data_IF_192541580230
#
_entry.id   IF_192541580230
#
_cell.length_a   1.000
_cell.length_b   1.000
_cell.length_c   1.000
_cell.angle_alpha   90.00
_cell.angle_beta   90.00
_cell.angle_gamma   90.00
#
_symmetry.space_group_name_H-M   'P 1'
#
loop_
_entity.id
_entity.type
_entity.pdbx_description
1 polymer ?
#
# COMPACT_ATOMS: atom_id res chain seq x y z
N UNK A 1 34.17 -30.19 -28.03
CA UNK A 1 32.98 -31.10 -27.93
C UNK A 1 31.93 -29.83 -27.01
N UNK A 2 31.26 -29.39 -28.10
CA UNK A 2 30.81 -28.16 -27.31
C UNK A 2 29.54 -28.20 -26.68
N UNK A 3 29.70 -28.09 -25.27
CA UNK A 3 28.10 -27.92 -24.86
C UNK A 3 27.46 -27.18 -25.02
N UNK A 4 26.60 -26.71 -26.30
CA UNK A 4 24.98 -26.13 -26.05
C UNK A 4 24.56 -26.45 -24.59
N UNK A 5 24.41 -24.40 -24.36
CA UNK A 5 23.78 -24.39 -23.30
C UNK A 5 22.20 -25.25 -22.62
N UNK A 6 21.76 -26.04 -22.33
CA UNK A 6 20.12 -26.28 -21.65
C UNK A 6 19.24 -25.27 -21.82
N UNK A 7 18.28 -25.27 -22.44
CA UNK A 7 17.14 -24.63 -22.81
C UNK A 7 16.67 -24.47 -21.40
N UNK A 8 16.64 -23.79 -20.49
CA UNK A 8 16.22 -23.10 -19.67
C UNK A 8 14.75 -23.15 -19.98
N UNK A 9 13.75 -23.93 -19.59
CA UNK A 9 12.27 -23.88 -19.49
C UNK A 9 11.39 -22.90 -18.39
N UNK A 10 11.43 -21.75 -19.49
CA UNK A 10 10.75 -20.90 -19.54
C UNK A 10 8.88 -20.86 -19.46
N UNK A 11 8.12 -20.11 -18.52
CA UNK A 11 6.73 -20.35 -18.35
C UNK A 11 6.28 -18.72 -18.21
N UNK A 12 5.29 -18.29 -18.94
CA UNK A 12 4.44 -17.56 -19.34
C UNK A 12 3.13 -17.25 -18.05
N UNK A 13 3.39 -16.57 -17.15
CA UNK A 13 2.33 -16.46 -15.72
C UNK A 13 1.58 -15.26 -15.94
N UNK A 14 0.54 -14.89 -15.25
CA UNK A 14 0.06 -13.58 -15.50
C UNK A 14 0.64 -13.71 -14.10
N UNK A 15 0.50 -11.71 -13.52
CA UNK A 15 1.56 -11.89 -12.38
C UNK A 15 -0.92 -11.67 -11.39
N UNK A 16 -1.06 -12.29 -10.24
CA UNK A 16 -1.76 -12.01 -9.12
C UNK A 16 -1.35 -11.49 -7.87
N UNK A 17 -2.42 -11.28 -7.51
CA UNK A 17 -2.02 -10.50 -6.06
C UNK A 17 -1.48 -11.14 -4.66
N UNK A 18 -0.85 -11.06 -3.72
CA UNK A 18 -0.05 -12.25 -3.00
C UNK A 18 -1.24 -11.75 -1.71
N UNK A 19 -1.51 -12.60 -0.77
CA UNK A 19 -2.06 -12.35 0.47
C UNK A 19 -1.34 -11.87 1.24
N UNK A 20 -2.17 -11.30 2.50
CA UNK A 20 -1.29 -10.37 3.78
C UNK A 20 -0.14 -11.32 4.07
N UNK A 21 -0.20 -12.80 4.25
CA UNK A 21 0.31 -13.62 5.38
C UNK A 21 1.83 -13.58 4.42
N UNK A 22 1.80 -13.23 2.83
CA UNK A 22 3.00 -13.22 2.10
C UNK A 22 4.16 -12.08 1.89
N UNK A 23 3.29 -10.73 2.23
CA UNK A 23 4.36 -9.78 2.00
C UNK A 23 5.34 -9.31 2.84
N UNK A 24 6.41 -9.01 2.17
CA UNK A 24 7.23 -8.59 2.21
C UNK A 24 8.13 -10.18 3.12
N UNK A 25 7.90 -11.15 2.32
CA UNK A 25 8.79 -12.53 2.39
C UNK A 25 9.22 -13.21 0.84
N UNK A 26 9.19 -12.00 -0.15
CA UNK A 26 9.55 -12.26 -1.27
C UNK A 26 9.39 -13.64 -1.77
N UNK A 27 7.74 -14.25 -1.56
CA UNK A 27 7.14 -15.27 -2.26
C UNK A 27 6.23 -14.99 -3.26
N UNK A 28 6.55 -15.83 -4.26
CA UNK A 28 5.68 -16.23 -5.14
C UNK A 28 4.89 -17.57 -5.22
N UNK A 29 3.57 -17.49 -5.18
CA UNK A 29 2.64 -18.64 -4.89
C UNK A 29 2.18 -18.84 -6.24
N UNK A 30 2.40 -20.24 -6.99
CA UNK A 30 2.36 -20.77 -7.85
C UNK A 30 1.42 -22.43 -8.05
N UNK A 31 0.74 -22.95 -9.36
CA UNK A 31 0.08 -23.47 -8.90
C UNK A 31 0.85 -25.24 -9.15
N UNK A 32 0.03 -26.18 -8.89
CA UNK A 32 0.95 -27.79 -8.65
C UNK A 32 1.48 -27.87 -10.35
N UNK A 33 0.87 -27.66 -10.82
CA UNK A 33 1.23 -27.60 -12.58
C UNK A 33 2.19 -26.75 -13.10
N UNK A 34 2.38 -25.91 -12.72
CA UNK A 34 3.46 -24.48 -13.00
C UNK A 34 4.53 -24.99 -12.30
N UNK A 35 4.27 -25.78 -10.87
CA UNK A 35 5.41 -26.38 -10.07
C UNK A 35 6.24 -27.29 -11.20
N UNK A 36 5.16 -28.45 -11.34
CA UNK A 36 5.57 -29.42 -12.18
C UNK A 36 7.05 -28.97 -13.77
N UNK A 37 6.21 -27.96 -14.34
CA UNK A 37 6.95 -27.71 -15.56
C UNK A 37 7.85 -26.73 -15.22
N UNK A 38 7.89 -26.20 -14.50
CA UNK A 38 9.06 -25.51 -13.79
C UNK A 38 10.49 -26.44 -13.09
N UNK A 39 9.83 -27.71 -13.13
CA UNK A 39 11.11 -28.56 -11.81
C UNK A 39 10.99 -27.65 -10.45
N UNK A 40 10.59 -27.31 -10.02
CA UNK A 40 10.50 -26.64 -8.91
C UNK A 40 9.67 -26.94 -7.49
N UNK A 41 10.18 -27.26 -6.24
CA UNK A 41 9.61 -27.57 -5.26
C UNK A 41 9.23 -26.45 -4.01
N UNK A 42 8.42 -26.36 -3.17
CA UNK A 42 8.44 -25.35 -2.29
C UNK A 42 9.64 -25.02 -1.73
N UNK A 43 9.97 -23.41 -1.46
CA UNK A 43 11.54 -23.01 -0.93
C UNK A 43 12.70 -22.90 -1.89
N UNK A 44 12.01 -23.10 -3.40
CA UNK A 44 13.04 -22.91 -4.17
C UNK A 44 13.16 -21.60 -4.77
N UNK A 45 14.10 -21.35 -5.58
CA UNK A 45 13.91 -19.57 -5.75
C UNK A 45 13.56 -19.77 -7.50
N UNK A 46 12.84 -18.94 -7.84
CA UNK A 46 12.35 -18.63 -9.42
C UNK A 46 12.68 -16.78 -9.98
N UNK A 47 13.44 -17.10 -10.98
CA UNK A 47 13.22 -15.95 -11.55
C UNK A 47 12.37 -14.92 -12.27
N UNK A 48 11.78 -13.95 -11.86
CA UNK A 48 10.56 -13.45 -12.92
C UNK A 48 11.26 -12.20 -13.65
N UNK A 49 10.96 -12.08 -15.16
CA UNK A 49 11.47 -11.21 -15.49
C UNK A 49 9.81 -10.57 -16.12
N UNK A 50 9.47 -9.31 -15.92
CA UNK A 50 8.76 -8.29 -16.61
C UNK A 50 9.82 -7.50 -17.11
N UNK A 51 9.55 -5.95 -16.92
CA UNK A 51 9.92 -4.73 -17.69
C UNK A 51 11.77 -5.17 -17.00
N UNK A 52 11.30 -5.58 -15.70
CA UNK A 52 12.84 -5.54 -15.01
C UNK A 52 13.03 -7.26 -14.86
N UNK A 53 14.38 -7.43 -13.97
CA UNK A 53 14.52 -8.91 -13.38
C UNK A 53 14.25 -8.72 -11.93
N UNK A 54 13.75 -9.82 -11.29
CA UNK A 54 13.35 -9.90 -10.07
C UNK A 54 13.65 -11.16 -10.07
N UNK A 55 13.57 -11.89 -8.63
CA UNK A 55 13.37 -13.34 -8.39
C UNK A 55 12.12 -13.45 -6.59
N UNK A 56 12.01 -14.84 -6.41
CA UNK A 56 10.91 -14.72 -5.63
C UNK A 56 11.25 -16.11 -4.98
N UNK A 57 10.52 -16.61 -3.73
CA UNK A 57 10.79 -17.94 -3.11
C UNK A 57 9.19 -18.81 -3.58
N UNK A 58 9.19 -19.92 -4.25
CA UNK A 58 8.28 -20.80 -4.48
C UNK A 58 7.60 -20.74 -3.48
N UNK A 59 6.06 -20.91 -3.49
CA UNK A 59 5.54 -21.46 -2.19
C UNK A 59 4.20 -22.28 -3.29
N UNK A 60 3.27 -23.41 -2.66
CA UNK A 60 2.24 -23.58 -3.34
C UNK A 60 0.67 -22.48 -2.88
N UNK A 61 0.33 -22.84 -4.28
CA UNK A 61 -1.25 -21.80 -3.87
C UNK A 61 -2.10 -22.41 -3.13
N UNK A 62 -3.12 -21.83 -2.43
CA UNK A 62 -4.00 -22.53 -1.84
C UNK A 62 -5.22 -22.92 -2.52
N UNK A 63 -5.52 -24.08 -1.71
CA UNK A 63 -6.59 -25.07 -2.38
C UNK A 63 -7.65 -24.50 -3.13
N UNK A 64 -8.06 -23.27 -2.28
CA UNK A 64 -9.25 -22.55 -2.70
C UNK A 64 -9.62 -21.31 -3.50
N UNK A 65 -8.06 -21.80 -4.20
CA UNK A 65 -7.95 -20.23 -4.80
C UNK A 65 -8.24 -20.58 -6.15
N UNK A 66 -9.22 -19.51 -7.02
CA UNK A 66 -9.79 -19.62 -8.08
C UNK A 66 -8.83 -19.26 -9.61
N UNK A 67 -7.71 -19.20 -9.29
CA UNK A 67 -6.42 -18.60 -10.58
C UNK A 67 -5.73 -19.65 -10.45
N UNK A 68 -5.20 -20.98 -10.52
CA UNK A 68 -3.73 -21.88 -10.59
C UNK A 68 -3.33 -21.06 -12.05
N UNK A 69 -3.10 -20.85 -13.19
CA UNK A 69 -2.66 -19.60 -13.74
C UNK A 69 -2.16 -18.85 -13.77
N UNK A 70 -2.11 -18.03 -12.61
CA UNK A 70 -1.59 -17.05 -11.95
C UNK A 70 -0.15 -17.39 -11.26
N UNK A 71 0.89 -16.33 -11.11
CA UNK A 71 1.70 -16.27 -10.07
C UNK A 71 1.61 -15.00 -9.10
N UNK A 72 1.56 -15.21 -7.80
CA UNK A 72 1.07 -14.25 -6.93
C UNK A 72 1.97 -13.94 -6.12
N UNK A 73 2.03 -12.41 -6.42
CA UNK A 73 3.26 -11.35 -6.07
C UNK A 73 3.15 -10.67 -5.03
N UNK A 74 3.58 -9.94 -4.14
CA UNK A 74 3.14 -8.62 -3.33
C UNK A 74 3.86 -7.83 -4.47
N UNK A 75 3.03 -6.75 -3.87
CA UNK A 75 3.40 -5.17 -4.17
C UNK A 75 4.73 -5.11 -4.64
N UNK A 76 6.01 -5.42 -3.56
CA UNK A 76 7.28 -4.39 -3.41
C UNK A 76 7.85 -6.01 -5.04
N UNK A 77 7.43 -6.79 -4.84
CA UNK A 77 8.08 -7.49 -6.52
C UNK A 77 7.54 -7.11 -7.37
N UNK A 78 5.84 -7.05 -7.28
CA UNK A 78 5.19 -6.13 -8.87
C UNK A 78 6.44 -5.06 -8.89
N UNK A 79 6.65 -4.29 -7.68
CA UNK A 79 7.42 -2.73 -8.15
C UNK A 79 9.05 -2.82 -8.81
N UNK A 80 9.06 -4.15 -8.36
CA UNK A 80 10.73 -4.60 -8.57
C UNK A 80 10.32 -4.74 -10.07
N UNK A 81 10.28 -6.04 -10.66
CA UNK A 81 9.28 -6.48 -11.79
C UNK A 81 9.19 -4.77 -12.59
N UNK A 82 8.64 -4.29 -12.57
CA UNK A 82 8.20 -3.26 -13.64
C UNK A 82 6.52 -3.35 -14.23
N UNK A 83 5.89 -4.39 -13.29
CA UNK A 83 4.64 -4.78 -13.74
C UNK A 83 3.27 -4.65 -12.74
N UNK A 84 2.23 -4.96 -13.18
CA UNK A 84 1.06 -4.43 -12.75
C UNK A 84 0.11 -6.10 -12.27
N UNK A 85 -0.61 -5.68 -12.02
CA UNK A 85 -1.79 -6.80 -11.61
C UNK A 85 -2.28 -7.66 -13.24
N UNK A 86 -2.37 -8.32 -13.39
CA UNK A 86 -2.64 -9.18 -15.09
C UNK A 86 -2.32 -8.84 -16.16
N UNK A 87 -0.28 -8.30 -15.47
CA UNK A 87 0.41 -8.52 -16.86
C UNK A 87 1.13 -9.79 -16.81
N UNK A 88 1.52 -10.16 -17.92
CA UNK A 88 2.33 -11.22 -18.35
C UNK A 88 3.40 -11.22 -18.18
N UNK A 89 4.59 -12.16 -16.96
CA UNK A 89 5.71 -12.55 -16.96
C UNK A 89 6.44 -13.57 -17.56
N UNK A 90 7.30 -13.86 -17.83
CA UNK A 90 8.05 -14.83 -17.76
C UNK A 90 9.19 -15.16 -16.61
N UNK A 91 8.53 -16.82 -16.21
CA UNK A 91 9.04 -17.31 -15.03
C UNK A 91 9.72 -18.43 -15.23
N UNK A 92 10.93 -18.38 -14.78
CA UNK A 92 12.15 -19.70 -14.83
C UNK A 92 12.79 -20.01 -13.36
N UNK A 93 12.79 -21.42 -13.61
CA UNK A 93 14.07 -21.93 -12.62
C UNK A 93 15.57 -21.39 -12.46
N UNK A 94 16.18 -20.39 -11.27
CA UNK A 94 17.42 -20.54 -10.94
C UNK A 94 18.42 -20.99 -10.37
N UNK A 95 19.35 -21.36 -10.10
CA UNK A 95 20.26 -22.10 -9.10
C UNK A 95 20.58 -20.37 -8.36
N UNK A 96 20.64 -20.44 -7.31
CA UNK A 96 21.40 -19.42 -6.46
C UNK A 96 22.54 -19.31 -5.53
N UNK A 97 23.50 -19.16 -5.95
CA UNK A 97 24.38 -18.83 -4.67
C UNK A 97 24.05 -17.75 -3.52
N UNK A 98 25.33 -18.15 -2.52
CA UNK A 98 25.53 -17.45 -1.67
C UNK A 98 26.26 -15.89 -2.00
N UNK A 99 25.15 -14.87 -1.58
CA UNK A 99 26.54 -13.70 -1.74
C UNK A 99 27.26 -13.82 -0.80
N UNK A 100 28.40 -12.83 -1.69
CA UNK A 100 30.00 -12.76 -0.93
C UNK A 100 29.48 -11.32 -0.58
N UNK A 101 29.16 -9.94 -1.11
CA UNK A 101 29.08 -9.07 -0.56
C UNK A 101 27.73 -8.48 -0.93
N UNK A 102 26.77 -7.84 -0.61
CA UNK A 102 25.87 -6.69 -0.72
C UNK A 102 25.60 -5.17 -0.17
N UNK A 103 25.28 -4.72 -1.00
CA UNK A 103 25.20 -2.59 -0.44
C UNK A 103 23.64 -2.83 -1.11
N UNK A 104 23.61 -1.82 0.15
CA UNK A 104 21.92 -1.29 0.59
C UNK A 104 22.32 -0.12 0.92
N UNK A 105 20.95 0.51 -0.03
CA UNK A 105 20.80 2.05 0.03
C UNK A 105 19.58 2.71 0.55
N UNK A 106 19.46 3.06 1.68
CA UNK A 106 17.72 3.57 2.29
C UNK A 106 17.24 4.27 0.73
N UNK A 107 15.80 4.60 0.66
CA UNK A 107 15.03 4.97 -0.37
C UNK A 107 14.44 6.40 -0.03
N UNK A 108 14.19 6.15 1.21
CA UNK A 108 13.71 7.68 1.97
C UNK A 108 14.42 8.77 3.13
N UNK A 109 14.89 7.85 3.76
CA UNK A 109 15.41 8.36 4.83
C UNK A 109 17.14 8.39 5.19
N UNK A 110 17.94 9.42 5.04
CA UNK A 110 19.31 9.60 6.09
C UNK A 110 19.34 8.68 7.42
N UNK A 111 20.47 7.44 7.02
CA UNK A 111 20.34 6.85 8.56
C UNK A 111 21.35 7.01 8.72
N UNK A 112 21.25 6.73 10.49
CA UNK A 112 23.04 6.58 10.97
C UNK A 112 22.95 5.33 11.40
N UNK A 113 24.35 4.74 10.42
CA UNK A 113 24.12 3.08 10.07
C UNK A 113 25.35 3.04 10.91
N UNK A 114 25.02 2.15 12.25
CA UNK A 114 26.55 1.38 12.81
C UNK A 114 26.50 -0.33 12.79
N UNK A 115 27.19 -0.64 13.36
CA UNK A 115 27.16 -2.53 13.11
C UNK A 115 26.62 -2.76 14.03
N UNK A 116 25.69 -2.42 14.64
CA UNK A 116 24.29 -3.31 15.61
C UNK A 116 22.98 -3.37 14.23
N UNK A 117 22.79 -1.90 13.71
CA UNK A 117 21.67 -1.73 12.84
C UNK A 117 22.42 -2.98 11.62
N UNK A 118 23.27 -2.92 11.26
CA UNK A 118 24.13 -3.69 9.85
C UNK A 118 23.46 -5.03 10.17
N UNK A 119 23.89 -5.64 11.35
CA UNK A 119 23.53 -7.23 11.46
C UNK A 119 22.24 -7.15 11.65
N UNK A 120 21.21 -6.33 12.46
CA UNK A 120 19.68 -6.19 12.55
C UNK A 120 19.09 -6.53 10.86
N UNK A 121 19.57 -5.34 10.25
CA UNK A 121 19.36 -6.04 8.84
C UNK A 121 19.20 -7.03 8.16
N UNK A 122 20.87 -7.62 8.45
CA UNK A 122 21.35 -8.93 7.90
C UNK A 122 20.58 -10.00 8.24
N UNK A 123 20.05 -10.33 9.62
CA UNK A 123 19.04 -11.05 10.03
C UNK A 123 18.07 -11.04 9.34
N UNK A 124 17.53 -9.89 9.49
CA UNK A 124 16.44 -9.95 9.07
C UNK A 124 15.70 -10.35 7.03
N UNK A 125 17.11 -9.81 7.05
CA UNK A 125 17.39 -10.30 5.24
C UNK A 125 18.02 -12.05 5.26
N UNK A 126 17.82 -12.54 6.33
CA UNK A 126 18.55 -13.86 5.61
C UNK A 126 17.77 -14.69 4.99
N UNK A 127 18.19 -15.71 4.10
CA UNK A 127 17.53 -16.77 3.54
C UNK A 127 16.86 -15.79 2.04
N UNK A 128 16.50 -14.25 2.30
CA UNK A 128 16.09 -13.79 0.83
C UNK A 128 17.03 -13.89 -0.03
N UNK A 129 16.09 -14.04 -0.61
CA UNK A 129 16.95 -14.01 -2.38
C UNK A 129 16.96 -12.81 -3.04
N UNK A 130 17.63 -12.02 -3.53
CA UNK A 130 18.26 -10.37 -4.13
C UNK A 130 18.62 -10.60 -5.25
N UNK A 131 18.32 -9.61 -6.41
CA UNK A 131 19.09 -9.43 -6.99
C UNK A 131 19.33 -7.32 -7.54
N UNK A 132 20.19 -7.64 -8.14
CA UNK A 132 20.78 -5.95 -8.74
C UNK A 132 19.65 -4.68 -8.60
N UNK A 133 19.39 -4.05 -8.69
CA UNK A 133 18.05 -3.03 -8.76
C UNK A 133 17.18 -3.25 -7.91
N UNK A 134 17.10 -4.13 -7.28
CA UNK A 134 15.61 -4.68 -6.15
C UNK A 134 15.71 -3.77 -5.52
N UNK A 135 14.46 -3.49 -4.67
CA UNK A 135 13.90 -2.62 -3.59
C UNK A 135 13.35 -3.75 -2.58
N UNK A 136 13.53 -3.53 -1.35
CA UNK A 136 13.62 -4.99 -0.08
C UNK A 136 12.70 -3.42 1.00
N UNK A 137 12.03 -4.04 1.57
CA UNK A 137 11.26 -3.46 2.53
C UNK A 137 11.92 -3.99 4.17
N UNK A 138 12.15 -3.40 5.08
CA UNK A 138 12.42 -4.31 6.45
C UNK A 138 11.97 -3.85 7.04
N UNK A 139 11.13 -4.29 8.17
CA UNK A 139 10.70 -3.85 9.45
C UNK A 139 11.34 -3.38 10.68
N UNK A 140 11.55 -1.99 11.29
CA UNK A 140 12.24 -1.42 12.12
C UNK A 140 11.31 -0.80 13.27
N UNK A 141 11.78 -0.98 14.23
CA UNK A 141 10.68 -0.88 15.13
C UNK A 141 9.51 -0.36 14.62
N UNK A 142 8.44 -1.33 14.12
CA UNK A 142 7.02 -0.41 14.19
C UNK A 142 7.03 0.46 12.33
N UNK A 143 8.35 0.43 12.15
CA UNK A 143 8.38 1.30 10.76
C UNK A 143 8.86 0.16 9.84
N UNK A 144 7.96 0.48 8.42
CA UNK A 144 8.70 -0.15 7.36
C UNK A 144 9.86 0.85 6.61
N UNK A 145 11.46 0.52 6.62
CA UNK A 145 12.17 0.87 6.30
C UNK A 145 12.66 0.06 4.69
N UNK A 146 12.54 1.05 3.54
CA UNK A 146 12.88 1.03 1.90
C UNK A 146 13.99 0.61 1.59
N UNK A 147 15.19 -0.47 1.34
CA UNK A 147 16.45 -0.57 0.75
C UNK A 147 16.46 -0.63 -0.59
N UNK A 148 17.21 -0.08 -1.42
CA UNK A 148 17.48 -0.38 -2.30
C UNK A 148 18.84 -1.27 -2.65
N UNK A 149 18.70 -2.18 -3.65
CA UNK A 149 20.27 -3.30 -3.93
C UNK A 149 21.20 -2.19 -4.45
N UNK A 150 21.79 -1.73 -4.13
CA UNK A 150 22.69 -1.10 -4.98
C UNK A 150 23.77 -1.79 -5.93
N UNK A 151 24.64 -2.71 -5.23
CA UNK A 151 25.28 -4.05 -5.74
C UNK A 151 25.20 -4.95 -4.83
N UNK A 152 25.30 -5.86 -5.86
CA UNK A 152 25.59 -7.95 -5.19
C UNK A 152 26.71 -8.67 -5.98
N UNK A 153 27.41 -8.98 -5.02
CA UNK A 153 28.76 -10.11 -6.34
C UNK A 153 28.16 -11.52 -5.41
N UNK A 154 28.16 -12.45 -6.19
CA UNK A 154 28.29 -12.18 -7.65
C UNK A 154 27.04 -11.51 -8.17
N UNK A 155 27.30 -11.09 -9.56
CA UNK A 155 26.28 -10.13 -10.50
C UNK A 155 25.25 -10.90 -11.07
N UNK A 156 24.48 -11.72 -10.08
CA UNK A 156 23.25 -12.74 -10.38
C UNK A 156 22.30 -12.73 -9.36
N UNK A 157 20.39 -13.31 -9.74
CA UNK A 157 20.40 -13.67 -8.36
C UNK A 157 21.47 -14.84 -7.24
N UNK A 158 21.35 -13.69 -5.86
CA UNK A 158 21.70 -14.69 -4.48
C UNK A 158 20.88 -14.70 -3.42
N UNK A 159 21.34 -15.20 -2.37
CA UNK A 159 20.83 -15.30 -1.44
C UNK A 159 21.56 -14.66 0.00
N UNK A 160 21.34 -13.90 0.71
CA UNK A 160 21.68 -13.37 1.98
C UNK A 160 22.04 -14.50 2.83
N UNK A 161 23.24 -14.48 2.92
CA UNK A 161 22.98 -15.66 4.87
C UNK A 161 24.18 -15.14 5.82
N UNK A 162 24.65 -15.54 6.55
CA UNK A 162 25.22 -15.11 8.02
C UNK A 162 26.74 -14.69 7.56
N UNK A 163 27.72 -15.33 5.98
CA UNK A 163 28.61 -15.26 5.47
C UNK A 163 28.66 -13.60 4.65
N UNK A 164 27.52 -13.40 4.28
CA UNK A 164 27.26 -12.22 3.25
C UNK A 164 27.71 -10.92 3.77
N UNK A 165 28.95 -10.48 3.59
CA UNK A 165 28.91 -9.07 3.55
C UNK A 165 28.28 -7.88 3.35
N UNK A 166 27.40 -7.28 4.50
CA UNK A 166 26.09 -7.08 4.05
C UNK A 166 26.91 -5.12 4.45
N UNK A 167 26.81 -3.99 3.08
CA UNK A 167 26.99 -2.54 3.57
C UNK A 167 25.90 -1.91 3.22
N UNK A 168 25.84 -0.73 4.16
CA UNK A 168 24.36 0.09 4.31
C UNK A 168 25.06 1.37 3.88
N UNK A 169 25.14 2.24 3.33
CA UNK A 169 24.90 3.36 2.75
C UNK A 169 24.31 4.60 3.85
N UNK A 170 24.91 5.50 4.07
CA UNK A 170 24.27 6.41 4.81
C UNK A 170 23.76 7.85 3.80
N UNK A 171 23.52 7.72 2.75
CA UNK A 171 22.73 8.58 1.66
C UNK A 171 21.93 7.72 0.95
N UNK A 172 20.80 8.30 1.22
CA UNK A 172 19.51 7.93 0.54
C UNK A 172 19.18 8.09 -0.67
N UNK A 173 18.41 7.46 -1.61
CA UNK A 173 18.28 7.78 -2.79
C UNK A 173 16.89 9.07 -3.24
N UNK A 174 16.94 9.78 -3.61
CA UNK A 174 16.13 11.39 -3.55
C UNK A 174 14.81 11.21 -4.24
N UNK A 175 14.74 9.78 -4.25
CA UNK A 175 13.40 9.23 -4.87
C UNK A 175 11.95 9.43 -3.76
N UNK A 176 11.22 10.47 -3.84
CA UNK A 176 10.55 10.59 -2.13
C UNK A 176 9.49 10.13 -2.44
N UNK A 177 8.83 9.78 -3.39
CA UNK A 177 7.64 8.96 -3.55
C UNK A 177 7.38 7.47 -2.82
N UNK A 178 6.82 7.81 -1.53
CA UNK A 178 6.15 7.32 -1.05
C UNK A 178 5.03 6.22 -1.74
N UNK A 179 5.45 5.38 -1.91
CA UNK A 179 4.78 4.16 -2.54
C UNK A 179 4.22 2.84 -1.49
N UNK A 180 2.70 3.50 -1.79
CA UNK A 180 1.43 2.57 -0.76
C UNK A 180 1.21 1.37 -1.66
N UNK A 181 1.39 0.43 -1.87
CA UNK A 181 0.35 -0.94 -2.14
C UNK A 181 -0.74 -1.06 -2.10
N UNK A 182 -1.77 -1.77 -3.06
CA UNK A 182 -2.88 -2.72 -2.22
C UNK A 182 -2.93 -3.56 -1.09
N UNK A 183 -1.88 -4.04 -0.87
CA UNK A 183 -1.35 -4.91 0.77
C UNK A 183 -1.65 -4.13 1.35
N UNK A 184 -1.64 -2.68 1.34
CA UNK A 184 -1.68 -1.84 3.13
C UNK A 184 -3.24 -1.81 3.17
N UNK A 185 -3.79 -2.01 2.15
CA UNK A 185 -5.47 -1.67 2.11
C UNK A 185 -6.18 -3.10 3.04
N UNK A 186 -6.75 -3.35 4.00
CA UNK A 186 -7.18 -4.31 4.56
C UNK A 186 -8.99 -3.93 4.52
N UNK A 187 -9.95 -4.83 3.75
CA UNK A 187 -11.42 -4.94 4.26
C UNK A 187 -11.84 -4.16 3.34
N UNK A 188 -10.98 -3.89 2.07
CA UNK A 188 -11.52 -2.98 0.87
C UNK A 188 -11.43 -3.95 -0.30
N UNK A 189 -11.80 -5.18 -0.48
CA UNK A 189 -11.42 -6.26 -1.27
C UNK A 189 -12.55 -6.01 -2.54
N UNK A 190 -14.18 -5.70 -2.57
CA UNK A 190 -15.18 -5.80 -3.31
C UNK A 190 -14.78 -3.81 -4.12
N UNK A 191 -14.50 -2.70 -3.09
CA UNK A 191 -13.69 -1.84 -3.68
C UNK A 191 -13.12 -1.51 -4.08
N UNK A 192 -12.02 -2.25 -4.05
CA UNK A 192 -10.68 -2.21 -4.93
C UNK A 192 -10.84 -2.59 -6.28
N UNK A 193 -11.53 -4.10 -6.14
CA UNK A 193 -12.24 -4.49 -7.41
C UNK A 193 -12.56 -3.42 -8.71
N UNK A 194 -13.81 -3.15 -7.86
CA UNK A 194 -13.98 -2.19 -8.52
C UNK A 194 -13.34 -0.66 -8.74
N UNK A 195 -12.58 -0.01 -7.86
CA UNK A 195 -11.88 1.27 -8.23
C UNK A 195 -10.46 0.69 -9.22
N UNK A 196 -10.16 -0.41 -9.20
CA UNK A 196 -9.45 -1.11 -10.28
C UNK A 196 -10.23 -0.97 -11.92
N UNK A 197 -11.14 -1.16 -11.85
CA UNK A 197 -11.96 -1.39 -13.41
C UNK A 197 -12.36 -0.24 -14.21
N UNK A 198 -12.84 1.05 -13.13
CA UNK A 198 -13.30 2.52 -12.99
C UNK A 198 -12.14 3.52 -13.26
N UNK A 199 -11.15 2.93 -12.31
CA UNK A 199 -9.70 4.38 -12.48
C UNK A 199 -8.76 3.54 -13.13
N UNK A 200 -8.05 2.53 -12.54
CA UNK A 200 -6.88 2.41 -13.36
C UNK A 200 -7.12 1.60 -14.43
N UNK A 201 -8.08 0.86 -14.45
CA UNK A 201 -7.92 0.74 -16.54
C UNK A 201 -8.06 1.62 -17.49
N UNK A 202 -8.81 2.78 -16.89
CA UNK A 202 -9.15 3.58 -18.22
C UNK A 202 -7.65 4.38 -18.04
N UNK A 203 -6.86 4.98 -16.85
CA UNK A 203 -5.61 5.48 -17.15
C UNK A 203 -4.30 4.58 -17.70
N UNK A 204 -4.91 2.95 -17.41
CA UNK A 204 -3.39 2.41 -18.00
C UNK A 204 -4.12 2.04 -19.78
N UNK A 205 -4.99 2.16 -19.97
CA UNK A 205 -5.55 1.21 -21.27
C UNK A 205 -7.05 2.20 -21.78
N UNK A 206 -6.56 3.30 -21.96
CA UNK A 206 -7.69 4.36 -22.51
C UNK A 206 -7.81 3.85 -23.92
N UNK A 207 -7.11 3.45 -24.74
CA UNK A 207 -7.26 2.66 -26.00
C UNK A 207 -8.28 1.55 -26.21
N UNK A 208 -8.90 1.09 -24.62
CA UNK A 208 -10.06 -0.10 -24.68
C UNK A 208 -11.28 0.52 -24.72
N UNK A 209 -11.35 1.91 -23.77
CA UNK A 209 -12.42 3.09 -24.06
C UNK A 209 -12.79 3.40 -25.65
N UNK A 210 -11.91 3.91 -26.12
CA UNK A 210 -12.25 4.62 -27.32
C UNK A 210 -12.83 3.43 -28.53
N UNK A 211 -11.74 2.31 -28.09
CA UNK A 211 -12.46 1.35 -29.48
C UNK A 211 -13.73 0.58 -29.07
N UNK A 212 -14.01 1.06 -27.69
CA UNK A 212 -15.66 0.49 -27.17
C UNK A 212 -16.67 1.58 -27.51
N UNK A 213 -16.09 3.10 -27.55
CA UNK A 213 -17.18 4.22 -27.96
C UNK A 213 -17.36 4.63 -26.58
N UNK A 214 -17.03 4.22 -25.18
CA UNK A 214 -17.50 4.26 -23.95
C UNK A 214 -16.20 5.32 -23.49
N UNK A 215 -16.63 6.16 -22.67
CA UNK A 215 -16.34 7.22 -21.89
C UNK A 215 -16.25 7.04 -20.99
N UNK A 216 -14.88 7.07 -19.92
CA UNK A 216 -14.50 6.97 -18.34
C UNK A 216 -15.18 7.64 -18.10
N UNK A 217 -15.42 7.14 -16.69
CA UNK A 217 -15.96 8.36 -15.56
C UNK A 217 -14.32 9.23 -15.20
N UNK A 218 -15.34 10.36 -15.07
CA UNK A 218 -14.36 11.32 -14.78
C UNK A 218 -14.15 12.01 -13.50
N UNK A 219 -14.90 11.61 -12.49
CA UNK A 219 -15.35 11.72 -11.02
C UNK A 219 -15.92 10.92 -10.50
N UNK A 220 -15.48 10.12 -8.98
CA UNK A 220 -15.73 9.35 -8.28
C UNK A 220 -15.98 10.17 -7.14
N UNK A 221 -17.01 9.74 -6.29
CA UNK A 221 -17.32 9.97 -4.80
C UNK A 221 -17.18 9.41 -3.51
N UNK A 222 -16.37 8.98 -2.98
CA UNK A 222 -16.10 7.88 -1.87
C UNK A 222 -16.59 8.60 -0.43
N UNK A 223 -17.61 7.49 0.10
CA UNK A 223 -18.35 8.27 0.80
C UNK A 223 -18.27 7.47 2.15
N UNK A 224 -18.55 7.52 3.16
CA UNK A 224 -18.20 6.85 4.43
C UNK A 224 -18.05 7.40 5.67
N UNK A 225 -18.07 6.40 6.49
CA UNK A 225 -17.76 6.76 8.23
C UNK A 225 -16.02 7.62 8.31
N UNK A 226 -15.99 8.00 9.47
CA UNK A 226 -14.18 8.34 9.08
C UNK A 226 -13.63 7.11 9.98
N UNK A 227 -12.13 7.30 9.01
CA UNK A 227 -11.07 6.51 9.70
C UNK A 227 -11.47 4.68 8.69
N UNK A 228 -12.31 4.71 7.53
CA UNK A 228 -12.23 3.60 6.95
C UNK A 228 -11.71 3.21 6.06
N UNK A 229 -10.33 4.67 5.26
CA UNK A 229 -9.79 4.35 4.79
C UNK A 229 -9.62 4.76 3.01
N UNK A 230 -11.03 6.00 3.10
CA UNK A 230 -10.99 6.43 2.26
C UNK A 230 -9.96 7.25 1.26
N UNK A 231 -8.84 7.83 2.12
CA UNK A 231 -7.72 9.02 1.21
C UNK A 231 -6.79 7.93 1.16
N UNK A 232 -6.35 6.72 2.27
CA UNK A 232 -5.40 5.53 1.49
C UNK A 232 -5.91 5.04 0.43
N UNK A 233 -7.13 4.79 0.45
CA UNK A 233 -7.85 3.81 -1.00
C UNK A 233 -6.72 5.20 -2.39
N UNK A 234 -7.72 6.15 -1.78
CA UNK A 234 -7.51 7.34 -3.20
C UNK A 234 -5.49 7.18 -3.37
N UNK A 235 -4.34 7.43 -2.38
CA UNK A 235 -3.29 7.22 -2.61
C UNK A 235 -2.60 5.73 -3.15
N UNK A 236 -3.23 5.00 -2.88
CA UNK A 236 -3.01 3.40 -3.40
C UNK A 236 -3.09 3.43 -5.00
N UNK A 237 -4.22 3.59 -5.13
CA UNK A 237 -4.94 3.95 -6.69
C UNK A 237 -3.74 4.91 -7.91
N UNK A 238 -3.39 6.15 -6.88
CA UNK A 238 -2.51 6.52 -7.57
C UNK A 238 -0.98 6.23 -7.76
N UNK A 239 -0.91 5.41 -6.82
CA UNK A 239 0.89 4.45 -6.94
C UNK A 239 0.24 3.60 -7.75
N UNK A 240 -0.37 2.64 -7.41
CA UNK A 240 -0.49 1.03 -8.43
C UNK A 240 -0.88 1.68 -9.86
N UNK A 241 -1.89 2.80 -10.01
CA UNK A 241 -1.59 3.48 -11.34
C UNK A 241 -0.97 3.71 -12.13
N UNK A 242 0.55 4.20 -11.82
CA UNK A 242 1.70 4.61 -12.03
C UNK A 242 1.37 6.72 -12.27
N UNK A 243 -0.01 6.93 -11.87
CA UNK A 243 -0.43 8.12 -11.94
C UNK A 243 0.05 9.41 -10.68
N UNK A 244 0.30 10.61 -11.37
CA UNK A 244 0.42 11.83 -10.83
C UNK A 244 -0.37 11.97 -9.58
N UNK A 245 -0.71 12.26 -8.49
CA UNK A 245 -1.50 12.67 -7.29
C UNK A 245 -1.79 13.94 -6.87
N UNK A 246 -2.59 14.65 -7.01
CA UNK A 246 -2.65 16.02 -6.67
C UNK A 246 -3.71 15.73 -5.08
N UNK A 247 -3.50 16.55 -4.11
CA UNK A 247 -4.54 16.16 -3.08
C UNK A 247 -4.88 17.20 -2.86
N UNK A 248 -5.75 17.70 -2.43
CA UNK A 248 -7.08 19.07 -2.08
C UNK A 248 -7.53 18.58 -0.54
N UNK A 249 -6.83 19.34 0.42
CA UNK A 249 -7.99 19.62 1.63
C UNK A 249 -9.03 20.70 1.58
N UNK A 250 -10.14 20.28 2.01
CA UNK A 250 -11.26 21.17 1.70
C UNK A 250 -11.37 22.41 2.69
N UNK A 251 -10.98 22.07 3.93
CA UNK A 251 -10.81 23.06 5.07
C UNK A 251 -9.55 23.99 5.00
N UNK A 252 -8.55 23.88 4.59
CA UNK A 252 -7.30 24.42 3.99
C UNK A 252 -7.18 25.41 2.53
N UNK A 253 -7.81 24.78 1.76
CA UNK A 253 -8.44 25.63 0.77
C UNK A 253 -9.42 26.76 0.98
N UNK A 254 -10.22 26.69 1.86
CA UNK A 254 -11.28 27.56 2.27
C UNK A 254 -10.93 28.27 3.38
N UNK A 255 -9.73 28.07 4.29
CA UNK A 255 -8.97 28.69 5.22
C UNK A 255 -7.96 30.61 4.39
N UNK A 256 -7.59 30.20 3.09
CA UNK A 256 -7.01 31.03 2.57
C UNK A 256 -7.88 32.65 2.40
N UNK A 257 -7.34 33.59 2.03
CA UNK A 257 -7.90 34.29 1.70
C UNK A 257 -8.66 34.99 0.27
N UNK A 258 -9.54 35.84 0.00
CA UNK A 258 -9.96 36.32 -1.14
C UNK A 258 -9.56 35.93 -2.41
N UNK A 259 -10.06 35.23 -3.40
CA UNK A 259 -9.68 34.93 -4.67
C UNK A 259 -8.80 33.93 -4.88
N UNK A 260 -7.68 33.64 -3.83
CA UNK A 260 -7.15 32.77 -3.76
C UNK A 260 -7.46 31.22 -4.14
N UNK A 261 -8.23 31.12 -3.51
CA UNK A 261 -8.71 29.31 -3.31
C UNK A 261 -9.35 28.71 -5.12
N UNK A 262 -9.91 30.26 -6.25
CA UNK A 262 -10.33 29.49 -7.47
C UNK A 262 -8.78 29.51 -8.03
N UNK A 263 -8.24 30.16 -7.71
CA UNK A 263 -6.59 30.30 -8.81
C UNK A 263 -6.25 29.37 -8.34
N UNK A 264 -5.95 28.41 -6.93
CA UNK A 264 -5.15 27.51 -6.60
C UNK A 264 -5.73 26.12 -7.15
N UNK A 265 -7.11 26.15 -7.25
CA UNK A 265 -7.99 25.31 -7.88
C UNK A 265 -7.77 24.96 -9.45
N UNK A 266 -7.87 26.36 -9.99
CA UNK A 266 -7.55 26.11 -11.60
C UNK A 266 -5.67 25.54 -11.77
N UNK A 267 -5.11 26.49 -10.93
CA UNK A 267 -3.31 25.62 -10.94
C UNK A 267 -3.60 24.32 -11.10
N UNK A 268 -3.97 23.79 -9.94
CA UNK A 268 -3.72 21.99 -9.68
C UNK A 268 -4.45 21.30 -10.91
N UNK A 269 -5.95 21.76 -10.83
CA UNK A 269 -6.44 21.15 -12.38
C UNK A 269 -5.54 21.39 -13.67
N UNK A 270 -4.94 22.40 -13.66
CA UNK A 270 -3.86 22.76 -14.98
C UNK A 270 -2.89 21.92 -14.91
N UNK A 271 -2.08 21.61 -13.66
CA UNK A 271 -0.98 20.72 -13.54
C UNK A 271 -1.31 19.37 -13.79
N UNK A 272 -2.63 19.13 -13.53
CA UNK A 272 -2.74 17.57 -13.12
C UNK A 272 -2.59 16.96 -14.61
N UNK A 273 -3.41 18.48 -15.59
CA UNK A 273 -3.44 17.80 -17.35
C UNK A 273 -2.93 18.09 -17.58
N UNK A 274 -1.89 19.00 -17.46
CA UNK A 274 -0.31 18.76 -18.13
C UNK A 274 0.54 17.35 -17.61
N UNK A 275 0.32 16.96 -16.61
CA UNK A 275 1.28 16.01 -16.47
C UNK A 275 0.29 14.77 -15.91
N UNK A 276 -0.44 14.14 -17.17
CA UNK A 276 -1.13 13.05 -17.09
C UNK A 276 -0.72 11.75 -17.80
N UNK A 277 -1.06 10.80 -16.88
CA UNK A 277 -1.85 10.28 -16.38
C UNK A 277 -1.86 11.11 -14.89
N UNK A 278 -3.02 11.54 -14.43
CA UNK A 278 -3.31 12.31 -13.00
C UNK A 278 -4.52 11.44 -12.22
N UNK A 279 -4.51 11.52 -11.07
CA UNK A 279 -5.58 11.85 -10.38
C UNK A 279 -5.32 12.64 -9.36
N UNK A 280 -6.72 13.79 -9.35
CA UNK A 280 -6.92 14.83 -8.24
C UNK A 280 -7.77 14.34 -7.21
N UNK A 281 -7.18 14.22 -5.91
CA UNK A 281 -7.90 13.83 -4.96
C UNK A 281 -8.40 15.08 -3.98
N UNK A 282 -9.98 15.09 -3.32
CA UNK A 282 -10.68 15.96 -3.07
C UNK A 282 -10.72 15.37 -1.88
N UNK A 283 -10.56 16.01 -0.43
CA UNK A 283 -10.88 15.01 0.97
C UNK A 283 -11.69 16.09 1.53
N UNK A 284 -12.50 15.79 2.22
CA UNK A 284 -13.45 16.67 2.92
C UNK A 284 -14.23 17.46 2.24
N UNK A 285 -14.80 17.14 0.77
CA UNK A 285 -15.43 18.08 -0.31
C UNK A 285 -16.96 18.46 0.01
N UNK A 286 -17.46 17.99 0.80
CA UNK A 286 -18.49 19.04 1.91
C UNK A 286 -17.77 20.18 2.44
N UNK A 287 -17.09 20.36 2.87
CA UNK A 287 -16.62 22.08 3.03
C UNK A 287 -16.15 22.80 2.14
N UNK A 288 -15.97 22.05 0.70
CA UNK A 288 -15.86 23.05 -0.60
C UNK A 288 -17.26 23.51 -0.96
N UNK A 289 -17.41 21.97 -1.13
CA UNK A 289 -18.74 21.89 -2.09
C UNK A 289 -20.28 22.11 -1.04
N UNK A 290 -20.69 22.55 0.11
CA UNK A 290 -21.62 22.30 0.57
C UNK A 290 -23.01 22.78 -0.26
N UNK A 291 -24.63 21.65 0.03
CA UNK A 291 -25.30 22.19 -0.47
C UNK A 291 -25.72 23.62 -0.37
N UNK A 292 -26.29 24.22 -1.50
CA UNK A 292 -26.48 25.58 -1.72
C UNK A 292 -27.20 26.29 -0.78
N UNK A 293 -27.95 25.64 0.24
CA UNK A 293 -29.37 25.70 1.30
C UNK A 293 -28.78 26.10 2.82
N UNK A 294 -27.06 25.98 2.67
CA UNK A 294 -26.10 25.68 3.96
C UNK A 294 -25.33 26.69 3.48
N UNK A 295 -25.27 27.55 2.53
CA UNK A 295 -23.87 28.43 2.33
C UNK A 295 -24.77 29.55 2.08
N UNK A 296 -24.38 30.52 3.46
CA UNK A 296 -24.20 31.54 3.54
C UNK A 296 -23.25 32.56 2.95
N UNK A 297 -22.02 32.41 2.26
CA UNK A 297 -21.21 33.40 1.58
C UNK A 297 -21.05 33.39 0.10
N UNK A 298 -21.30 34.63 -0.89
CA UNK A 298 -20.68 34.58 -2.14
C UNK A 298 -19.05 34.00 -2.61
N UNK A 299 -18.51 33.93 -1.57
CA UNK A 299 -17.24 33.13 -1.94
C UNK A 299 -17.45 31.58 -2.08
N UNK A 300 -17.93 31.13 -1.54
CA UNK A 300 -18.14 29.39 -1.30
C UNK A 300 -19.23 29.35 -2.38
N UNK A 301 -19.90 29.68 -2.72
CA UNK A 301 -20.93 30.31 -4.05
C UNK A 301 -19.89 29.86 -5.63
N UNK A 302 -18.82 31.14 -5.86
CA UNK A 302 -18.49 30.97 -6.96
C UNK A 302 -16.46 29.98 -6.44
N UNK A 303 -16.44 29.13 -5.48
CA UNK A 303 -15.63 28.07 -5.36
C UNK A 303 -16.27 26.86 -5.52
N UNK A 304 -17.57 26.52 -5.84
CA UNK A 304 -18.80 25.69 -6.27
C UNK A 304 -19.20 25.69 -7.63
N UNK A 305 -18.84 27.41 -7.81
CA UNK A 305 -18.83 27.09 -9.68
C UNK A 305 -18.08 26.68 -10.78
N UNK A 306 -16.45 27.63 -9.61
CA UNK A 306 -15.52 27.12 -10.25
C UNK A 306 -15.12 25.70 -10.52
N UNK A 307 -15.28 24.83 -9.34
CA UNK A 307 -14.89 23.44 -9.33
C UNK A 307 -15.52 22.67 -10.36
N UNK A 308 -17.15 23.44 -10.40
CA UNK A 308 -18.13 22.64 -11.63
C UNK A 308 -17.26 22.98 -12.83
N UNK A 309 -17.28 24.01 -13.18
CA UNK A 309 -16.73 24.45 -14.57
C UNK A 309 -15.40 23.78 -14.92
N UNK A 310 -14.37 23.27 -13.88
CA UNK A 310 -13.21 22.51 -13.85
C UNK A 310 -13.61 21.40 -14.46
N UNK A 311 -14.59 20.52 -13.27
CA UNK A 311 -14.86 19.38 -13.62
C UNK A 311 -15.35 18.88 -15.01
N UNK A 312 -16.26 20.05 -15.63
CA UNK A 312 -16.80 19.76 -16.78
C UNK A 312 -15.95 19.92 -18.14
N UNK A 313 -14.81 20.68 -17.32
CA UNK A 313 -13.59 20.61 -18.58
C UNK A 313 -12.76 19.44 -18.79
N UNK A 314 -12.70 18.69 -17.81
CA UNK A 314 -12.02 17.01 -17.61
C UNK A 314 -12.35 16.22 -18.96
N UNK A 315 -13.75 16.45 -19.15
CA UNK A 315 -14.52 15.20 -20.10
C UNK A 315 -13.88 15.18 -21.61
N UNK A 316 -13.14 15.84 -22.04
CA UNK A 316 -12.91 16.25 -23.59
C UNK A 316 -11.55 15.12 -23.85
N UNK A 317 -10.70 14.73 -22.85
CA UNK A 317 -9.38 13.97 -22.75
C UNK A 317 -8.81 13.73 -22.15
N UNK A 318 -9.50 12.41 -20.67
CA UNK A 318 -9.84 10.92 -20.70
C UNK A 318 -8.79 10.98 -19.89
N UNK A 319 -7.58 11.50 -19.06
CA UNK A 319 -6.39 11.21 -18.27
C UNK A 319 -5.69 11.45 -17.29
N UNK A 320 -7.08 12.12 -16.91
CA UNK A 320 -7.72 12.98 -15.51
C UNK A 320 -8.70 12.66 -14.87
N UNK A 321 -8.67 11.56 -13.27
CA UNK A 321 -9.85 11.13 -12.60
C UNK A 321 -9.68 12.25 -11.36
N UNK A 322 -11.15 12.37 -11.21
CA UNK A 322 -11.58 13.13 -9.78
C UNK A 322 -11.73 12.14 -8.59
N UNK A 323 -11.02 12.16 -7.59
CA UNK A 323 -11.75 11.57 -6.11
C UNK A 323 -11.85 12.00 -5.15
N UNK A 324 -13.30 12.55 -5.21
CA UNK A 324 -13.75 13.36 -3.56
C UNK A 324 -14.06 12.37 -2.36
N UNK A 325 -13.43 12.64 -1.65
CA UNK A 325 -14.33 12.27 -0.43
C UNK A 325 -14.68 12.75 0.94
N UNK A 326 -15.85 12.20 1.32
CA UNK A 326 -16.85 12.97 2.43
C UNK A 326 -17.06 12.17 3.48
N UNK A 327 -17.82 12.44 4.70
CA UNK A 327 -18.23 11.63 5.62
C UNK A 327 -19.59 11.91 5.37
N UNK A 328 -19.62 12.65 4.98
CA UNK A 328 -21.64 13.55 5.07
C UNK A 328 -21.73 13.86 3.41
N UNK A 329 -22.26 12.25 2.19
CA UNK A 329 -22.30 12.67 0.88
C UNK A 329 -24.03 13.45 1.07
N UNK A 330 -24.53 13.56 1.86
CA UNK A 330 -26.17 14.59 1.85
C UNK A 330 -25.63 16.15 1.76
N UNK A 331 -24.55 16.15 2.26
CA UNK A 331 -24.22 17.55 2.84
C UNK A 331 -23.42 18.10 1.22
N UNK A 332 -23.03 17.64 0.03
CA UNK A 332 -22.67 17.55 -1.15
C UNK A 332 -23.72 18.46 -1.80
N UNK A 333 -23.18 19.49 -2.48
CA UNK A 333 -24.38 20.20 -3.70
C UNK A 333 -24.53 18.82 -4.36
N UNK A 334 -26.00 18.86 -5.28
CA UNK A 334 -26.58 17.51 -5.84
C UNK A 334 -25.91 18.52 -6.85
N UNK A 335 -25.62 19.26 -7.58
CA UNK A 335 -25.28 19.11 -8.74
C UNK A 335 -23.83 18.78 -9.36
N UNK A 336 -22.91 18.72 -8.44
CA UNK A 336 -21.65 18.08 -8.50
C UNK A 336 -21.81 16.22 -8.58
N UNK A 337 -22.76 15.37 -8.32
CA UNK A 337 -23.25 14.98 -8.54
C UNK A 337 -24.04 14.27 -9.41
N UNK A 338 -23.89 15.27 -10.65
CA UNK A 338 -24.36 14.93 -11.79
C UNK A 338 -23.65 13.99 -12.86
N UNK A 339 -24.64 13.24 -14.00
CA UNK A 339 -23.21 12.68 -15.22
C UNK A 339 -22.48 13.66 -15.40
N UNK A 340 -21.03 13.05 -15.50
CA UNK A 340 -20.04 13.73 -15.98
C UNK A 340 -19.07 14.76 -15.03
N UNK A 341 -19.49 14.51 -13.74
CA UNK A 341 -19.13 14.94 -12.60
C UNK A 341 -18.71 13.88 -11.75
N UNK A 342 -19.25 14.01 -10.32
CA UNK A 342 -19.11 12.29 -9.59
C UNK A 342 -20.11 11.86 -10.19
N UNK A 343 -20.11 11.04 -11.11
CA UNK A 343 -21.17 10.27 -11.85
C UNK A 343 -21.11 8.87 -11.42
N UNK A 344 -20.16 8.16 -10.17
CA UNK A 344 -20.15 6.85 -9.45
C UNK A 344 -20.17 7.44 -8.37
N UNK A 345 -20.82 7.01 -7.45
CA UNK A 345 -20.63 6.94 -5.87
C UNK A 345 -20.00 5.35 -5.16
N UNK A 346 -19.34 5.49 -4.34
CA UNK A 346 -19.02 4.06 -3.67
C UNK A 346 -18.79 4.45 -1.93
N UNK A 347 -19.49 3.47 -1.61
CA UNK A 347 -19.50 3.39 -0.35
C UNK A 347 -18.53 3.10 0.35
N UNK A 348 -17.54 3.44 1.46
CA UNK A 348 -16.96 2.77 1.87
C UNK A 348 -17.27 2.86 3.62
N UNK A 349 -17.69 1.38 3.86
CA UNK A 349 -18.33 0.69 4.91
C UNK A 349 -17.28 0.67 6.24
N UNK A 350 -17.58 -0.14 7.51
CA UNK A 350 -17.09 -0.08 8.44
C UNK A 350 -16.48 -1.38 7.82
N UNK A 351 -15.24 -2.22 8.36
CA UNK A 351 -15.01 -3.11 8.18
C UNK A 351 -15.74 -4.55 9.03
N UNK A 352 -16.24 -5.46 7.99
CA UNK A 352 -15.99 -6.43 8.59
C UNK A 352 -15.28 -7.39 9.01
N UNK A 353 -15.80 -8.86 9.91
CA UNK A 353 -15.03 -9.71 10.59
C UNK A 353 -13.47 -10.07 9.78
N UNK A 354 -13.48 -10.18 8.61
CA UNK A 354 -12.31 -10.47 7.61
C UNK A 354 -11.77 -9.62 7.50
N UNK A 355 -12.01 -8.45 7.12
CA UNK A 355 -11.28 -6.63 6.87
C UNK A 355 -10.86 -6.60 8.17
N UNK A 356 -11.43 -6.43 9.25
CA UNK A 356 -10.81 -6.51 10.89
C UNK A 356 -9.38 -7.63 11.01
N UNK A 357 -9.19 -8.09 10.61
CA UNK A 357 -8.38 -9.63 10.56
C UNK A 357 -7.31 -9.06 9.90
N UNK A 358 -7.42 -8.65 8.16
CA UNK A 358 -6.78 -8.02 7.07
C UNK A 358 -5.86 -6.72 7.58
N UNK A 359 -6.79 -5.97 8.80
CA UNK A 359 -6.46 -4.71 9.14
C UNK A 359 -5.14 -5.31 10.28
N UNK A 360 -5.68 -6.19 11.22
CA UNK A 360 -4.90 -6.22 12.00
C UNK A 360 -3.72 -6.98 11.58
N UNK A 361 -3.56 -7.80 10.58
CA UNK A 361 -2.34 -8.34 9.95
C UNK A 361 -1.29 -7.29 9.28
N UNK A 362 -2.33 -5.90 8.60
CA UNK A 362 -1.02 -5.22 8.58
C UNK A 362 -0.69 -4.31 9.46
N UNK A 363 -1.29 -3.90 10.42
CA UNK A 363 -0.64 -3.59 11.41
C UNK A 363 -0.12 -3.91 12.84
N UNK A 364 -0.14 -5.12 12.54
CA UNK A 364 0.42 -5.93 13.54
C UNK A 364 1.72 -6.79 13.03
N UNK A 365 1.92 -6.27 11.42
CA UNK A 365 3.11 -7.00 10.72
C UNK A 365 4.65 -6.49 11.11
N UNK A 366 5.66 -7.14 11.80
CA UNK A 366 6.74 -6.56 12.70
C UNK A 366 6.26 -6.83 13.58
N UNK A 367 5.32 -6.62 14.54
CA UNK A 367 4.99 -6.64 15.94
C UNK A 367 5.68 -7.83 16.42
N UNK A 368 6.57 -8.02 17.44
CA UNK A 368 6.53 -9.01 18.51
C UNK A 368 5.67 -9.45 18.86
N UNK A 369 4.28 -10.21 18.77
CA UNK A 369 3.34 -10.66 19.33
C UNK A 369 3.64 -11.97 19.92
N UNK A 370 3.11 -12.18 21.18
CA UNK A 370 3.41 -13.66 21.79
C UNK A 370 2.77 -14.33 21.17
N UNK A 371 2.74 -15.84 20.96
CA UNK A 371 2.29 -17.05 20.65
C UNK A 371 0.78 -17.72 20.72
N UNK A 372 0.36 -16.84 21.73
CA UNK A 372 -0.64 -17.33 22.09
C UNK A 372 -2.02 -16.27 22.08
N UNK A 373 -1.27 -15.69 20.86
CA UNK A 373 -2.30 -14.40 20.12
C UNK A 373 -3.25 -14.69 18.74
N UNK A 374 -4.12 -15.13 18.71
CA UNK A 374 -5.07 -15.74 17.44
C UNK A 374 -5.47 -14.19 16.79
N UNK A 375 -5.09 -13.95 15.97
CA UNK A 375 -5.79 -12.38 15.35
C UNK A 375 -6.79 -12.61 15.11
N UNK A 376 -7.84 -13.63 14.51
CA UNK A 376 -9.12 -13.88 13.90
C UNK A 376 -9.58 -14.03 14.99
N UNK A 377 -9.42 -14.36 16.69
CA UNK A 377 -10.34 -13.98 17.79
C UNK A 377 -10.38 -12.62 17.86
N UNK A 378 -9.19 -12.14 18.01
CA UNK A 378 -9.19 -10.28 18.71
C UNK A 378 -10.07 -9.99 17.24
N UNK A 379 -10.06 -9.89 16.02
CA UNK A 379 -10.62 -9.51 14.98
C UNK A 379 -12.33 -9.46 15.13
N UNK A 380 -12.16 -11.14 15.71
CA UNK A 380 -13.99 -10.96 16.15
C UNK A 380 -14.65 -10.14 17.22
N UNK A 381 -13.75 -9.34 18.43
CA UNK A 381 -14.19 -9.17 19.41
C UNK A 381 -14.00 -7.54 18.79
N UNK A 382 -13.71 -6.81 18.01
CA UNK A 382 -13.30 -5.84 17.45
C UNK A 382 -14.51 -5.15 16.51
N UNK A 383 -15.76 -4.84 17.49
CA UNK A 383 -17.04 -4.86 16.36
C UNK A 383 -17.13 -3.19 16.49
N UNK A 384 -17.33 -2.88 15.31
CA UNK A 384 -17.70 -1.38 15.50
C UNK A 384 -16.16 -0.42 15.13
N UNK A 385 -15.28 -1.68 15.41
CA UNK A 385 -13.88 -0.43 14.78
C UNK A 385 -13.67 -0.46 13.44
N UNK A 386 -13.33 1.26 13.21
CA UNK A 386 -12.54 1.37 11.97
C UNK A 386 -11.20 1.06 11.76
N UNK A 387 -10.81 0.93 10.41
CA UNK A 387 -9.51 0.70 10.36
C UNK A 387 -8.27 1.72 11.18
N UNK A 388 -9.10 2.79 11.96
CA UNK A 388 -8.17 3.63 12.36
C UNK A 388 -7.70 3.81 13.53
N UNK A 389 -8.89 3.13 14.30
CA UNK A 389 -9.39 2.66 15.83
C UNK A 389 -8.06 1.12 15.43
N UNK A 390 -8.52 0.40 14.80
CA UNK A 390 -7.35 -1.00 14.58
C UNK A 390 -6.33 -0.32 14.74
N UNK A 391 -5.36 0.38 13.94
CA UNK A 391 -4.42 1.20 13.93
C UNK A 391 -3.99 1.77 15.43
N UNK A 392 -4.64 2.03 15.80
CA UNK A 392 -4.48 3.02 17.85
C UNK A 392 -4.47 1.84 18.38
N UNK A 393 -5.54 1.39 18.42
CA UNK A 393 -5.33 -0.21 19.27
C UNK A 393 -4.03 -0.83 19.09
N UNK A 394 -3.63 -1.19 17.90
CA UNK A 394 -2.34 -2.18 17.81
C UNK A 394 -1.04 -0.75 18.87
N UNK A 395 -1.12 0.26 18.58
CA UNK A 395 -0.24 1.07 18.64
C UNK A 395 -0.28 1.30 20.51
N UNK A 396 -1.63 1.17 20.54
CA UNK A 396 -1.54 1.62 22.32
C UNK A 396 -1.58 0.27 22.92
N UNK A 397 -1.56 -1.34 22.32
CA UNK A 397 -1.64 -2.10 23.06
C UNK A 397 0.26 -2.28 22.79
N UNK A 398 1.24 -1.76 21.72
CA UNK A 398 2.74 -1.63 21.64
C UNK A 398 3.15 -1.06 22.89
N UNK A 399 2.60 0.63 23.25
CA UNK A 399 3.02 1.11 24.23
C UNK A 399 2.58 0.77 25.53
N UNK A 400 1.68 -0.34 26.13
CA UNK A 400 1.25 -0.80 27.49
C UNK A 400 2.32 -1.80 27.50
N UNK A 401 3.09 -2.77 26.15
CA UNK A 401 4.20 -3.65 25.66
C UNK A 401 5.29 -3.11 26.67
N UNK A 402 5.63 -2.02 26.23
CA UNK A 402 6.49 -1.18 26.50
C UNK A 402 6.70 -0.48 27.90
N UNK A 403 5.23 -0.04 28.29
CA UNK A 403 5.56 0.17 29.95
C UNK A 403 5.90 -0.41 30.88
N UNK A 404 5.30 -2.14 30.75
CA UNK A 404 5.51 -3.43 31.72
C UNK A 404 7.10 -3.51 31.38
N UNK A 405 7.62 -3.00 30.53
CA UNK A 405 9.49 -3.24 30.64
C UNK A 405 9.84 -2.41 30.98
N UNK A 406 9.35 -1.11 31.21
CA UNK A 406 9.90 0.17 31.54
C UNK A 406 10.88 -0.12 33.18
N UNK A 407 10.32 -0.62 34.18
CA UNK A 407 10.94 -1.04 35.14
C UNK A 407 12.19 -1.76 35.29
N UNK A 408 12.42 -2.67 34.06
CA UNK A 408 13.55 -3.29 33.55
C UNK A 408 14.61 -2.58 32.95
N UNK A 409 14.36 -1.67 33.13
CA UNK A 409 15.12 -0.72 31.49
C UNK A 409 16.00 0.77 32.51
N UNK A 410 17.18 0.55 32.32
CA UNK A 410 17.85 1.91 32.75
C UNK A 410 17.89 3.03 31.61
N UNK A 411 17.20 3.76 31.92
CA UNK A 411 16.84 4.63 31.37
C UNK A 411 18.04 5.97 31.68
N UNK A 412 18.49 5.47 32.20
CA UNK A 412 20.07 6.65 32.12
C UNK A 412 21.56 6.02 31.55
N UNK A 413 21.00 4.84 31.08
CA UNK A 413 22.00 3.96 29.91
C UNK A 413 21.53 4.76 28.26
N UNK A 414 22.86 5.11 27.76
CA UNK A 414 22.96 5.53 26.60
C UNK A 414 22.14 4.22 25.89
N UNK A 415 22.22 3.05 26.12
CA UNK A 415 21.94 1.97 24.91
C UNK A 415 21.04 0.97 25.72
N UNK A 416 19.68 0.21 25.38
CA UNK A 416 18.94 -0.91 26.10
C UNK A 416 19.75 -1.95 25.38
N UNK A 417 19.87 -2.97 25.97
CA UNK A 417 21.06 -4.21 25.79
C UNK A 417 19.72 -5.04 25.14
N UNK A 418 20.16 -5.69 23.74
CA UNK A 418 19.95 -6.34 22.85
C UNK A 418 19.18 -7.67 22.98
N UNK A 419 19.54 -8.07 23.95
CA UNK A 419 18.61 -9.34 24.55
C UNK A 419 17.76 -9.08 25.29
N UNK A 420 17.58 -7.60 25.64
CA UNK A 420 15.95 -7.64 26.61
C UNK A 420 14.89 -6.78 25.77
N UNK A 421 15.78 -6.18 23.77
CA UNK A 421 14.94 -5.93 23.13
C UNK A 421 14.16 -7.34 22.09
N UNK A 422 15.16 -8.40 22.08
CA UNK A 422 14.50 -9.79 21.46
C UNK A 422 13.93 -10.53 22.50
N UNK A 423 13.60 -10.02 23.84
CA UNK A 423 12.83 -10.56 24.57
C UNK A 423 11.27 -10.11 25.06
N UNK A 424 11.11 -8.83 24.53
CA UNK A 424 10.09 -8.12 24.38
C UNK A 424 9.25 -8.35 23.27
N UNK A 425 7.77 -8.80 24.17
CA UNK A 425 6.82 -9.41 23.31
C UNK A 425 5.51 -8.73 23.96
N UNK A 426 4.43 -8.33 22.69
CA UNK A 426 3.05 -7.86 23.00
C UNK A 426 2.36 -9.02 23.59
N UNK A 427 1.84 -9.10 24.67
CA UNK A 427 0.39 -9.99 24.69
C UNK A 427 -0.80 -9.90 24.63
N UNK A 428 -2.19 -10.41 24.53
CA UNK A 428 -3.01 -10.17 24.60
C UNK A 428 -4.42 -9.71 25.33
N UNK A 429 -3.24 -9.82 26.56
CA UNK A 429 -3.70 -9.03 27.79
C UNK A 429 -3.54 -7.09 27.49
N UNK A 430 -2.12 -6.69 26.51
CA UNK A 430 -1.79 -5.63 26.63
C UNK A 430 -3.20 -4.95 24.99
N UNK A 431 -3.64 -5.88 24.21
CA UNK A 431 -4.98 -5.53 23.79
C UNK A 431 -6.14 -5.18 24.51
N UNK A 432 -6.54 -6.44 25.34
CA UNK A 432 -7.86 -6.01 25.71
C UNK A 432 -7.46 -4.82 27.04
N UNK A 433 -6.44 -4.43 27.55
CA UNK A 433 -6.25 -3.48 27.94
C UNK A 433 -6.45 -2.24 27.47
N UNK A 434 -6.19 -2.06 26.20
CA UNK A 434 -5.73 -0.99 25.18
C UNK A 434 -7.49 -0.92 24.46
N UNK A 435 -8.53 -2.17 24.42
CA UNK A 435 -9.89 -1.66 23.79
C UNK A 435 -10.77 -0.48 24.67
N UNK A 436 -10.40 -0.95 26.31
CA UNK A 436 -10.53 0.18 27.39
C UNK A 436 -10.42 1.31 26.86
N UNK A 437 -9.64 1.81 26.35
CA UNK A 437 -8.87 3.13 26.04
C UNK A 437 -9.22 3.73 24.47
N UNK A 438 -9.19 2.45 23.79
CA UNK A 438 -10.05 3.15 21.92
C UNK A 438 -10.94 1.95 21.96
N UNK A 439 -11.74 3.79 22.07
CA UNK A 439 -13.59 3.41 21.96
C UNK A 439 -13.47 3.46 20.19
N UNK A 440 -14.86 2.36 19.97
CA UNK A 440 -15.28 2.66 18.41
C UNK A 440 -14.96 3.64 17.92
N UNK A 441 -15.32 3.90 17.24
CA UNK A 441 -15.41 5.58 16.28
C UNK A 441 -17.05 5.50 15.61
N UNK A 442 -17.16 4.08 15.04
CA UNK A 442 -18.93 3.85 14.33
C UNK A 442 -19.91 3.99 15.41
N UNK A 443 -19.43 3.43 16.89
CA UNK A 443 -20.37 3.72 18.06
C UNK A 443 -20.74 5.10 18.23
N UNK A 444 -19.39 6.11 18.56
CA UNK A 444 -19.57 7.89 19.06
C UNK A 444 -20.39 8.32 18.12
N UNK A 445 -20.94 7.74 16.69
CA UNK A 445 -21.87 8.74 15.73
C UNK A 445 -23.27 8.20 16.37
N UNK A 446 -23.59 7.23 16.93
CA UNK A 446 -24.88 6.80 17.42
C UNK A 446 -24.84 7.21 19.17
N UNK A 447 -23.70 7.75 19.21
CA UNK A 447 -24.61 8.46 21.07
C UNK A 447 -25.21 10.10 21.20
N UNK A 448 -24.38 10.53 19.18
CA UNK A 448 -24.51 12.09 19.47
C UNK A 448 -25.74 12.18 18.41
N UNK A 449 -26.91 11.30 17.98
CA UNK A 449 -27.79 11.49 17.98
C UNK A 449 -29.35 11.54 19.19
#
# INVERSE_FOLDING_TARGET
MNLLPQNKESLQMCIGEAKQRDVGKKRARIGPEAMDFLHVAPGEIIQLKGKRLSCAIVWPIDEDEKNPDAVKVDGQTRKNLGVSINDIIEVQKVDTKIAKSVVLMPVTDVVTVDQEFTDFVKNRLKGLPITDGDEISVMILGNSMEFRISKVSPKRIVRIDRSTNLKILSEAVSDKKIRITYEEVGGLVSEIKSMREIVELPLKHPELFSRLGVEPHSGILLYGPPGCGKTLLAKVLATESDANMYSINGPEIMNKYYGETEAKLRDIFKEAKDNSPSIIFIDEIDAIAPKREEVYGDVEKRVVAQLLALMDGLTERGNVVVLGATNRPDSVDPALRRPGRFDREMEISVPNADGRLEILQIHTRGMPLAKDIELKNLASELHGYTGADIKALCREAAIKAIRRYLPEIDLESERIPSKMLQSMEIKLRDFHDSMHEVVPTAMREFYVE
#
